data_IF_523058884971
#
_entry.id   IF_523058884971
#
_cell.length_a   1.000
_cell.length_b   1.000
_cell.length_c   1.000
_cell.angle_alpha   90.00
_cell.angle_beta   90.00
_cell.angle_gamma   90.00
#
_symmetry.space_group_name_H-M   'P 1'
#
loop_
_entity.id
_entity.type
_entity.pdbx_description
1 polymer ?
#
# COMPACT_ATOMS: atom_id res chain seq x y z
N UNK A 1 2.25 -10.40 -9.55
CA UNK A 1 2.31 -11.19 -10.47
C UNK A 1 0.64 -10.63 -11.37
N UNK A 2 0.49 -10.62 -12.64
CA UNK A 2 -0.74 -10.54 -12.64
C UNK A 2 -1.02 -11.69 -14.41
N UNK A 3 -1.84 -12.55 -14.14
CA UNK A 3 -1.63 -13.71 -15.28
C UNK A 3 -0.97 -14.30 -15.34
N UNK A 4 0.40 -14.34 -16.49
CA UNK A 4 1.14 -15.31 -16.35
C UNK A 4 2.37 -14.21 -16.81
N UNK A 5 2.35 -13.11 -16.37
CA UNK A 5 3.10 -11.93 -16.63
C UNK A 5 3.82 -11.66 -15.10
N UNK A 6 5.04 -11.38 -14.86
CA UNK A 6 5.68 -10.55 -13.81
C UNK A 6 5.72 -9.22 -14.28
N UNK A 7 5.21 -8.45 -13.77
CA UNK A 7 5.58 -6.71 -13.68
C UNK A 7 6.94 -6.44 -12.65
N UNK A 8 7.67 -5.65 -13.36
CA UNK A 8 8.68 -4.88 -12.46
C UNK A 8 9.27 -3.43 -13.00
N UNK A 9 9.86 -2.69 -12.20
CA UNK A 9 10.30 -1.10 -12.43
C UNK A 9 11.93 -2.05 -13.13
N UNK A 10 12.42 -1.19 -14.02
CA UNK A 10 13.57 -1.57 -14.68
C UNK A 10 14.32 -0.31 -14.57
N UNK A 11 15.37 0.02 -13.90
CA UNK A 11 16.30 0.72 -13.34
C UNK A 11 17.36 0.92 -15.12
N UNK A 12 16.91 2.13 -15.58
CA UNK A 12 18.32 2.61 -16.38
C UNK A 12 19.02 3.53 -16.10
N UNK A 13 20.22 3.45 -16.73
CA UNK A 13 21.41 4.37 -16.03
C UNK A 13 20.97 5.53 -17.24
N UNK A 14 20.03 5.77 -18.42
CA UNK A 14 19.75 7.01 -18.98
C UNK A 14 18.64 7.01 -18.71
N UNK A 15 17.48 6.65 -18.38
CA UNK A 15 16.25 6.63 -18.03
C UNK A 15 15.75 6.60 -16.43
N UNK A 16 14.90 7.64 -16.39
CA UNK A 16 14.22 6.94 -14.12
C UNK A 16 13.43 5.23 -15.10
N UNK A 17 13.63 5.19 -13.98
CA UNK A 17 12.63 3.85 -13.58
C UNK A 17 11.00 3.45 -14.55
N UNK A 18 11.41 2.70 -15.53
CA UNK A 18 10.50 2.43 -16.46
C UNK A 18 9.58 0.93 -16.14
N UNK A 19 8.49 0.90 -16.20
CA UNK A 19 7.48 -0.70 -16.30
C UNK A 19 7.91 -1.44 -17.27
N UNK A 20 8.11 -2.80 -16.78
CA UNK A 20 8.47 -3.85 -17.42
C UNK A 20 7.64 -5.13 -16.99
N UNK A 21 7.37 -5.82 -18.31
CA UNK A 21 6.40 -7.07 -17.73
C UNK A 21 7.51 -8.13 -18.69
N UNK A 22 7.29 -9.35 -18.25
CA UNK A 22 8.29 -10.48 -18.62
C UNK A 22 7.42 -12.14 -18.26
N UNK A 23 7.22 -13.00 -19.09
CA UNK A 23 6.45 -14.39 -18.72
C UNK A 23 7.40 -15.02 -17.16
N UNK A 24 6.45 -16.09 -16.88
CA UNK A 24 6.70 -16.47 -15.89
C UNK A 24 7.85 -17.31 -16.27
N UNK A 25 7.67 -17.66 -17.46
CA UNK A 25 8.63 -18.51 -18.05
C UNK A 25 9.74 -17.92 -18.32
N UNK A 26 9.97 -16.47 -18.38
CA UNK A 26 11.21 -15.86 -18.42
C UNK A 26 11.22 -15.52 -20.20
N UNK A 27 10.44 -15.27 -20.73
CA UNK A 27 10.73 -14.72 -22.29
C UNK A 27 9.26 -13.69 -22.36
N UNK A 28 9.53 -13.33 -23.20
CA UNK A 28 8.63 -11.69 -23.60
C UNK A 28 8.27 -10.94 -22.91
N UNK A 29 10.23 -10.44 -22.71
CA UNK A 29 10.39 -9.15 -22.12
C UNK A 29 9.75 -8.44 -22.75
N UNK A 30 9.08 -7.40 -22.51
CA UNK A 30 8.46 -5.96 -23.44
C UNK A 30 8.50 -5.23 -22.25
N UNK A 31 8.76 -3.44 -22.38
CA UNK A 31 8.41 -2.03 -22.05
C UNK A 31 6.57 -2.52 -22.11
N UNK A 32 6.62 -2.00 -20.68
CA UNK A 32 4.60 -1.68 -20.13
C UNK A 32 4.62 -0.06 -20.64
N UNK A 33 5.40 0.77 -20.13
CA UNK A 33 5.43 2.26 -19.97
C UNK A 33 6.72 3.13 -19.89
N UNK A 34 6.36 3.97 -20.31
CA UNK A 34 7.57 5.11 -20.04
C UNK A 34 7.53 5.70 -18.91
N UNK A 35 6.51 5.45 -18.30
CA UNK A 35 6.01 5.97 -16.76
C UNK A 35 6.45 5.34 -15.79
N UNK A 36 7.39 6.40 -14.78
CA UNK A 36 7.88 5.79 -13.73
C UNK A 36 6.64 5.63 -12.60
N UNK A 37 5.90 4.34 -12.39
CA UNK A 37 5.26 3.87 -11.51
C UNK A 37 5.80 3.61 -10.33
N UNK A 38 5.31 4.25 -9.05
CA UNK A 38 6.22 4.02 -7.87
C UNK A 38 6.03 2.75 -6.88
N UNK A 39 4.20 2.71 -6.70
CA UNK A 39 3.65 1.57 -5.72
C UNK A 39 2.41 1.18 -6.65
N UNK A 40 2.31 -0.17 -6.27
CA UNK A 40 1.07 -0.63 -7.02
C UNK A 40 0.82 -2.35 -6.40
N UNK A 41 -1.30 -1.75 -6.92
CA UNK A 41 -1.57 -2.29 -5.79
C UNK A 41 -2.61 -3.32 -7.42
N UNK A 42 -3.00 -4.75 -7.03
CA UNK A 42 -3.43 -5.86 -7.86
C UNK A 42 -4.68 -5.94 -7.58
N UNK A 43 -5.59 -6.33 -8.84
CA UNK A 43 -7.18 -6.73 -8.67
C UNK A 43 -7.35 -7.06 -10.07
N UNK A 44 -7.21 -8.44 -9.83
CA UNK A 44 -7.69 -9.42 -11.30
C UNK A 44 -6.78 -8.86 -12.28
N UNK A 45 -6.92 -8.46 -13.37
CA UNK A 45 -6.26 -7.90 -14.03
C UNK A 45 -5.20 -7.00 -14.26
N UNK A 46 -6.03 -5.98 -13.66
CA UNK A 46 -5.74 -4.61 -12.76
C UNK A 46 -4.51 -4.27 -12.13
N UNK A 47 -3.88 -3.31 -12.24
CA UNK A 47 -3.20 -2.87 -11.47
C UNK A 47 -3.28 -1.43 -11.21
N UNK A 48 -3.10 -0.90 -9.74
CA UNK A 48 -3.30 0.54 -9.78
C UNK A 48 -1.98 1.05 -9.17
N UNK A 49 -1.87 2.29 -9.63
CA UNK A 49 0.02 3.40 -9.58
C UNK A 49 -0.85 4.42 -9.07
N UNK A 50 0.27 4.95 -8.15
CA UNK A 50 0.15 6.76 -8.30
C UNK A 50 0.76 7.11 -9.56
N UNK A 51 0.34 8.23 -10.59
CA UNK A 51 1.12 8.43 -11.83
C UNK A 51 2.65 8.35 -12.37
N UNK A 52 2.55 9.21 -12.93
CA UNK A 52 4.00 9.33 -13.92
C UNK A 52 4.33 9.99 -12.68
N UNK A 53 6.18 10.48 -12.94
CA UNK A 53 6.85 11.50 -12.66
C UNK A 53 6.08 13.30 -12.70
N UNK A 54 5.40 13.37 -13.73
CA UNK A 54 4.56 14.95 -13.36
C UNK A 54 3.63 14.67 -13.24
N UNK A 55 2.71 13.32 -12.87
CA UNK A 55 1.38 13.39 -12.39
C UNK A 55 1.28 12.44 -11.39
N UNK A 56 1.05 12.80 -10.08
CA UNK A 56 0.57 11.51 -9.09
C UNK A 56 -0.39 11.04 -9.11
N UNK A 57 -1.42 11.14 -10.02
CA UNK A 57 -2.82 10.73 -10.06
C UNK A 57 -2.92 9.34 -10.07
N UNK A 58 -4.22 8.57 -9.33
CA UNK A 58 -4.66 7.69 -9.33
C UNK A 58 -5.06 6.76 -10.78
N UNK A 59 -3.99 6.08 -11.26
CA UNK A 59 -4.29 5.29 -12.64
C UNK A 59 -4.42 4.08 -12.39
N UNK A 60 -4.77 3.53 -13.63
CA UNK A 60 -6.00 1.83 -13.09
C UNK A 60 -4.95 1.29 -14.84
N UNK A 61 -3.91 0.53 -14.73
CA UNK A 61 -3.36 -0.09 -15.95
C UNK A 61 -4.25 -1.36 -16.27
N UNK A 62 -4.84 -2.00 -17.35
CA UNK A 62 -5.39 -3.21 -17.74
C UNK A 62 -3.67 -3.86 -18.66
N UNK A 63 -3.93 -5.11 -18.03
CA UNK A 63 -2.55 -6.21 -18.22
C UNK A 63 -2.83 -6.91 -19.80
N UNK A 64 -4.25 -6.63 -20.12
CA UNK A 64 -4.68 -7.60 -21.16
C UNK A 64 -5.02 -6.57 -22.63
N UNK A 65 -5.58 -5.56 -22.14
CA UNK A 65 -5.54 -4.42 -23.40
C UNK A 65 -4.00 -4.01 -23.29
N UNK A 66 -3.20 -3.13 -22.60
CA UNK A 66 -1.97 -2.71 -22.03
C UNK A 66 -2.48 -1.01 -22.54
N UNK A 67 -3.30 -0.74 -21.83
CA UNK A 67 -4.12 0.59 -21.83
C UNK A 67 -3.74 1.21 -20.22
N UNK A 68 -3.81 1.99 -20.40
CA UNK A 68 -3.23 3.32 -18.86
C UNK A 68 -4.42 4.39 -18.87
N UNK A 69 -5.52 4.18 -17.66
CA UNK A 69 -6.43 5.17 -17.51
C UNK A 69 -6.30 5.90 -16.25
N UNK A 70 -6.80 7.19 -16.38
CA UNK A 70 -6.56 7.91 -14.81
C UNK A 70 -7.67 7.72 -14.81
N UNK A 71 -7.84 6.92 -12.86
CA UNK A 71 -9.26 7.02 -12.22
C UNK A 71 -9.52 8.29 -11.56
N UNK A 72 -8.54 8.80 -11.15
CA UNK A 72 -8.55 9.71 -9.87
C UNK A 72 -7.65 11.01 -10.27
N UNK A 73 -8.34 12.31 -9.96
CA UNK A 73 -7.03 13.44 -10.01
C UNK A 73 -7.05 13.70 -8.70
N UNK A 74 -5.49 13.44 -8.69
CA UNK A 74 -5.55 13.71 -6.68
C UNK A 74 -3.54 13.53 -6.94
N UNK A 75 -3.23 13.56 -5.60
CA UNK A 75 -1.54 13.33 -5.51
C UNK A 75 -1.34 11.99 -4.54
N UNK A 76 -1.49 10.82 -4.90
CA UNK A 76 -1.50 9.76 -4.99
C UNK A 76 -0.39 8.74 -4.24
N UNK A 77 -0.23 8.25 -3.37
CA UNK A 77 1.04 7.79 -2.68
C UNK A 77 0.87 6.02 -2.53
N UNK A 78 1.01 5.20 -2.34
CA UNK A 78 0.93 4.06 -2.00
C UNK A 78 -0.45 3.66 -1.92
N UNK A 79 -0.87 3.40 -3.12
CA UNK A 79 -2.28 2.78 -3.41
C UNK A 79 -2.63 1.39 -3.13
N UNK A 80 -3.52 1.25 -2.37
CA UNK A 80 -3.74 -0.24 -2.36
C UNK A 80 -5.35 -0.27 -2.26
N UNK A 81 -5.65 -1.54 -3.78
CA UNK A 81 -6.87 -1.67 -3.67
C UNK A 81 -7.28 -3.22 -2.53
N UNK A 82 -8.44 -3.32 -2.11
CA UNK A 82 -9.07 -4.49 -1.45
C UNK A 82 -10.99 -4.76 -1.80
N UNK A 83 -11.24 -5.71 -2.03
CA UNK A 83 -12.60 -6.26 -2.49
C UNK A 83 -12.65 -5.70 -3.46
N UNK A 84 -13.72 -6.07 -4.61
CA UNK A 84 -14.05 -5.73 -6.18
C UNK A 84 -13.64 -4.37 -6.42
N UNK A 85 -13.10 -2.99 -5.21
CA UNK A 85 -14.15 -1.91 -5.71
C UNK A 85 -13.17 -0.84 -4.84
N UNK A 86 -12.78 -1.01 -3.84
CA UNK A 86 -12.14 0.21 -2.48
C UNK A 86 -10.76 -0.18 -3.14
N UNK A 87 -9.98 1.13 -2.94
CA UNK A 87 -8.86 1.92 -3.28
C UNK A 87 -8.92 2.69 -2.05
N UNK A 88 -7.37 2.82 -1.62
CA UNK A 88 -7.12 3.33 -0.25
C UNK A 88 -5.86 3.78 -0.70
N UNK A 89 -5.17 5.29 -0.83
CA UNK A 89 -3.88 6.28 -0.69
C UNK A 89 -3.83 7.09 0.22
N UNK A 90 -2.49 7.48 -0.17
CA UNK A 90 -1.73 8.29 1.44
C UNK A 90 -2.11 9.97 0.23
N UNK A 91 -2.75 10.80 0.38
CA UNK A 91 -3.13 12.27 -0.79
C UNK A 91 -1.55 12.79 0.06
N UNK A 92 -0.57 13.30 -1.01
CA UNK A 92 0.32 13.92 -0.52
C UNK A 92 0.03 15.30 -0.14
N UNK A 93 -1.34 15.56 -1.32
CA UNK A 93 -1.76 17.29 -0.76
C UNK A 93 -2.38 17.41 0.76
N UNK A 94 -2.66 16.57 1.41
CA UNK A 94 -2.89 16.68 2.49
C UNK A 94 -2.14 15.31 3.84
N UNK A 95 -0.95 16.07 3.46
CA UNK A 95 0.40 15.67 4.48
C UNK A 95 0.28 14.03 4.39
N UNK A 96 0.14 13.24 3.29
CA UNK A 96 -0.49 12.03 3.48
C UNK A 96 -1.37 11.45 4.35
N UNK A 97 -2.48 12.13 4.37
CA UNK A 97 -3.68 11.48 4.87
C UNK A 97 -3.97 10.39 4.36
N UNK A 98 -5.20 9.87 5.17
CA UNK A 98 -5.20 8.38 4.17
C UNK A 98 -6.75 8.70 3.52
N UNK A 99 -7.04 8.26 2.83
CA UNK A 99 -7.83 8.38 1.81
C UNK A 99 -8.52 7.24 1.28
N UNK A 100 -9.47 7.27 1.32
CA UNK A 100 -10.44 6.01 0.75
C UNK A 100 -11.41 6.54 -0.41
N UNK A 101 -11.73 5.79 -1.68
CA UNK A 101 -12.60 6.12 -2.60
C UNK A 101 -12.39 4.64 -3.60
N UNK A 102 -13.69 4.61 -4.01
CA UNK A 102 -14.00 3.44 -5.09
C UNK A 102 -13.87 3.64 -6.71
N UNK A 103 -13.53 2.71 -7.09
CA UNK A 103 -12.95 2.82 -9.02
C UNK A 103 -14.00 3.03 -9.54
N UNK A 104 -15.07 3.04 -8.75
CA UNK A 104 -16.30 3.88 -9.51
C UNK A 104 -17.10 4.90 -9.24
N UNK A 105 -16.53 5.06 -8.36
CA UNK A 105 -17.41 6.65 -7.19
C UNK A 105 -16.30 8.01 -7.68
N UNK A 106 -17.27 8.93 -7.12
CA UNK A 106 -17.21 10.33 -7.57
C UNK A 106 -15.97 11.09 -6.71
N UNK A 107 -16.50 10.26 -5.27
CA UNK A 107 -15.71 11.68 -4.28
C UNK A 107 -15.05 10.76 -3.03
N UNK A 108 -13.26 11.00 -3.83
CA UNK A 108 -12.59 10.45 -2.26
C UNK A 108 -12.79 11.18 -0.77
N UNK A 109 -13.14 10.10 0.11
CA UNK A 109 -13.06 10.53 1.65
C UNK A 109 -12.19 10.45 2.00
N UNK A 110 -11.53 11.56 3.11
CA UNK A 110 -10.99 11.55 4.39
C UNK A 110 -11.28 10.44 5.56
N UNK A 111 -10.15 9.13 5.82
CA UNK A 111 -10.27 8.46 6.77
C UNK A 111 -9.89 8.94 7.96
N UNK A 112 -8.63 9.41 7.81
CA UNK A 112 -8.12 10.04 8.69
C UNK A 112 -7.06 11.10 8.77
N UNK A 113 -6.91 12.53 9.14
CA UNK A 113 -5.75 13.12 9.04
C UNK A 113 -4.36 13.24 9.43
N UNK A 114 -4.19 12.19 10.39
CA UNK A 114 -2.90 11.71 10.40
C UNK A 114 -1.81 11.76 9.39
N UNK A 115 -0.68 12.05 10.01
CA UNK A 115 0.08 11.56 8.83
C UNK A 115 0.57 10.29 9.02
N UNK A 116 0.72 10.03 7.96
CA UNK A 116 0.87 8.36 7.49
C UNK A 116 2.34 8.13 6.96
N UNK A 117 3.05 6.96 7.21
CA UNK A 117 4.17 6.51 6.57
C UNK A 117 4.03 5.08 5.72
N UNK A 118 3.16 4.46 6.62
CA UNK A 118 2.85 2.95 6.02
C UNK A 118 1.48 2.48 6.43
N UNK A 119 0.92 1.87 5.44
CA UNK A 119 0.23 0.87 6.04
C UNK A 119 -0.92 0.00 5.44
N UNK A 120 -1.02 -0.74 5.63
CA UNK A 120 -1.71 -2.10 4.98
C UNK A 120 -3.31 -2.22 5.45
N UNK A 121 -3.98 -2.82 4.63
CA UNK A 121 -5.28 -2.88 4.66
C UNK A 121 -5.91 -4.74 4.95
N UNK A 122 -6.71 -4.86 5.91
CA UNK A 122 -7.01 -6.18 5.55
C UNK A 122 -8.33 -6.68 6.34
N UNK A 123 -9.37 -6.94 5.90
CA UNK A 123 -10.72 -7.30 6.23
C UNK A 123 -11.33 -5.62 6.07
N UNK A 124 -12.28 -5.14 7.66
CA UNK A 124 -12.72 -3.99 7.79
C UNK A 124 -11.57 -3.03 8.40
N UNK A 125 -10.19 -2.96 8.47
CA UNK A 125 -9.32 -2.54 9.38
C UNK A 125 -8.62 -2.14 8.19
N UNK A 126 -7.73 -0.65 8.77
CA UNK A 126 -6.69 -0.62 7.79
C UNK A 126 -5.60 -0.33 9.19
N UNK A 127 -4.39 -1.26 9.33
CA UNK A 127 -3.09 -0.69 10.48
C UNK A 127 -2.25 -0.13 9.46
N UNK A 128 -1.87 1.29 10.22
CA UNK A 128 -1.27 2.43 9.68
C UNK A 128 0.28 2.95 10.71
N UNK A 129 0.96 3.19 10.38
CA UNK A 129 1.91 3.98 11.59
C UNK A 129 1.83 5.88 11.21
N UNK A 130 1.07 6.34 12.22
CA UNK A 130 1.35 7.41 12.34
C UNK A 130 2.50 8.02 12.70
N UNK A 131 2.89 9.17 11.55
CA UNK A 131 4.55 9.74 11.81
C UNK A 131 3.65 10.99 12.53
N UNK A 132 4.82 11.23 13.35
CA UNK A 132 4.42 12.42 14.83
C UNK A 132 6.20 12.38 15.43
N UNK A 133 6.32 14.03 15.53
CA UNK A 133 7.73 13.71 15.89
C UNK A 133 7.54 13.76 17.62
N UNK A 134 6.52 14.03 17.58
CA UNK A 134 6.50 14.25 19.85
C UNK A 134 5.58 12.46 20.17
N UNK A 135 4.34 12.45 18.86
CA UNK A 135 3.68 10.82 19.18
C UNK A 135 3.46 9.91 18.22
N UNK A 136 4.38 9.09 17.94
CA UNK A 136 4.21 8.48 16.89
C UNK A 136 3.55 6.92 17.49
N UNK A 137 3.07 6.66 16.65
CA UNK A 137 2.49 5.55 16.82
C UNK A 137 1.91 4.24 15.73
N UNK A 138 1.87 2.74 16.36
CA UNK A 138 1.18 2.32 15.85
C UNK A 138 -0.31 1.99 15.56
N UNK A 139 -1.26 2.64 14.52
CA UNK A 139 -2.69 2.52 14.68
C UNK A 139 -3.45 1.84 13.83
N UNK A 140 -4.64 1.68 14.59
CA UNK A 140 -5.94 0.99 13.71
C UNK A 140 -7.38 2.04 13.67
N UNK A 141 -7.47 2.00 12.49
CA UNK A 141 -8.98 2.44 11.63
C UNK A 141 -9.86 1.39 11.23
N UNK A 142 -11.12 1.92 11.50
CA UNK A 142 -11.67 0.70 10.02
C UNK A 142 -12.04 1.61 8.63
N UNK A 143 -12.52 0.56 7.80
CA UNK A 143 -12.40 1.41 6.39
C UNK A 143 -13.43 2.15 6.31
N UNK A 144 -14.58 2.47 7.42
CA UNK A 144 -15.39 3.22 7.14
C UNK A 144 -14.73 4.74 7.83
N UNK A 145 -13.83 4.90 8.43
CA UNK A 145 -12.98 5.94 8.90
C UNK A 145 -13.13 5.78 10.60
N UNK A 146 -14.45 4.74 11.18
CA UNK A 146 -14.46 5.14 12.60
C UNK A 146 -13.72 3.89 12.93
N UNK A 147 -14.10 3.93 14.56
CA UNK A 147 -13.48 2.96 15.89
C UNK A 147 -11.61 2.83 15.47
N UNK A 148 -11.22 4.01 15.57
CA UNK A 148 -9.77 5.05 15.89
C UNK A 148 -9.15 3.80 16.75
N UNK A 149 -8.24 3.36 16.90
CA UNK A 149 -7.01 3.21 18.03
C UNK A 149 -5.86 3.21 17.89
N UNK A 150 -5.20 3.46 19.08
CA UNK A 150 -3.92 3.28 19.13
C UNK A 150 -3.73 2.38 19.58
N UNK A 151 -2.55 1.67 19.06
CA UNK A 151 -2.48 0.20 19.34
C UNK A 151 -1.02 -0.11 19.82
N UNK A 152 0.00 0.85 19.79
CA UNK A 152 1.23 1.21 20.42
C UNK A 152 2.29 2.50 19.88
N UNK A 153 2.71 3.06 20.81
CA UNK A 153 3.41 4.22 21.05
C UNK A 153 4.79 3.34 20.34
N UNK A 154 5.21 4.29 19.41
CA UNK A 154 6.34 4.02 18.55
C UNK A 154 6.52 4.24 17.13
N UNK A 155 7.76 4.21 16.70
CA UNK A 155 8.16 3.83 15.23
C UNK A 155 8.28 2.64 14.80
N UNK A 156 7.37 1.91 14.07
CA UNK A 156 7.47 0.74 13.40
C UNK A 156 7.44 0.95 12.30
N UNK A 157 7.66 -0.47 11.30
CA UNK A 157 7.54 -0.85 10.12
C UNK A 157 7.57 -1.74 9.81
N UNK A 158 7.30 -2.39 8.17
CA UNK A 158 6.75 -3.63 7.65
C UNK A 158 5.97 -4.24 8.40
N UNK A 159 4.82 -3.29 8.70
CA UNK A 159 3.38 -3.64 8.71
C UNK A 159 2.35 -4.81 8.00
N UNK A 160 2.88 -5.83 8.63
CA UNK A 160 2.08 -7.34 7.62
C UNK A 160 0.75 -7.67 8.52
N UNK A 161 -0.10 -7.95 7.71
CA UNK A 161 -1.75 -8.34 8.74
C UNK A 161 -1.87 -10.02 8.19
N UNK A 162 -2.18 -10.59 8.58
CA UNK A 162 -3.00 -11.97 8.66
C UNK A 162 -3.90 -12.11 9.04
N UNK A 163 -4.77 -12.96 9.04
CA UNK A 163 -6.25 -13.38 9.68
C UNK A 163 -6.54 -13.66 10.83
N UNK A 164 -5.15 -13.51 11.76
CA UNK A 164 -5.40 -13.07 13.19
C UNK A 164 -4.37 -12.82 14.20
N UNK A 165 -2.98 -12.05 13.32
CA UNK A 165 -2.03 -11.28 13.76
C UNK A 165 -1.84 -10.26 12.77
N UNK A 166 -0.90 -9.04 13.39
CA UNK A 166 -0.25 -7.95 13.02
C UNK A 166 0.99 -8.38 12.92
N UNK A 167 1.65 -8.38 12.40
CA UNK A 167 3.22 -8.11 12.81
C UNK A 167 3.98 -6.78 12.10
N UNK A 168 4.91 -6.58 12.85
CA UNK A 168 5.51 -4.97 12.63
C UNK A 168 6.65 -5.11 13.19
N UNK A 169 7.29 -3.99 12.98
CA UNK A 169 9.27 -4.33 13.53
C UNK A 169 9.83 -2.40 14.05
N UNK A 170 10.26 -3.10 15.52
CA UNK A 170 10.59 -2.03 15.85
C UNK A 170 11.44 -0.99 14.86
N UNK A 171 11.20 0.25 14.49
CA UNK A 171 12.60 0.64 13.88
C UNK A 171 13.87 1.00 14.25
N UNK A 172 14.30 1.24 15.89
CA UNK A 172 15.16 1.82 16.50
C UNK A 172 15.76 -0.08 16.89
N UNK A 173 14.92 -1.06 17.60
CA UNK A 173 15.23 -2.39 17.76
C UNK A 173 16.24 -2.95 16.82
N UNK A 174 15.24 -2.91 15.93
CA UNK A 174 14.79 -4.02 14.97
C UNK A 174 14.31 -4.99 15.13
N UNK A 175 13.72 -5.45 17.06
CA UNK A 175 12.92 -6.73 17.08
C UNK A 175 11.37 -6.16 16.18
N UNK A 176 11.31 -7.85 15.83
CA UNK A 176 10.06 -8.14 15.42
C UNK A 176 8.52 -8.16 16.30
N UNK A 177 7.60 -7.52 16.18
CA UNK A 177 6.76 -8.34 17.16
C UNK A 177 5.46 -8.71 16.55
N UNK A 178 4.58 -8.93 17.32
CA UNK A 178 3.20 -9.72 17.03
C UNK A 178 2.07 -9.13 17.99
N UNK A 179 0.75 -8.73 17.27
CA UNK A 179 -0.70 -8.18 18.04
C UNK A 179 -1.34 -9.47 17.57
N UNK A 180 -2.77 -9.44 18.05
CA UNK A 180 -3.94 -10.51 17.95
C UNK A 180 -4.35 -9.46 16.65
N UNK A 181 -5.56 -9.49 15.94
CA UNK A 181 -6.06 -9.11 14.98
C UNK A 181 -7.74 -9.04 15.64
N UNK A 182 -7.58 -10.07 16.74
CA UNK A 182 -9.36 -9.80 17.44
C UNK A 182 -8.94 -8.95 18.95
N UNK A 183 -7.56 -8.79 19.27
CA UNK A 183 -7.64 -7.99 20.24
C UNK A 183 -6.26 -7.55 20.68
N UNK A 184 -6.19 -6.52 19.42
CA UNK A 184 -5.15 -5.61 19.19
C UNK A 184 -4.80 -4.91 20.28
N UNK A 185 -3.20 -4.74 20.77
CA UNK A 185 -2.82 -3.77 21.57
C UNK A 185 -1.91 -4.91 22.65
N UNK A 186 -1.70 -5.73 22.69
CA UNK A 186 -0.83 -6.83 23.54
C UNK A 186 0.47 -6.95 22.20
N UNK A 187 1.68 -6.13 23.03
CA UNK A 187 2.86 -6.53 22.07
C UNK A 187 3.80 -7.91 22.66
N UNK A 188 3.65 -8.68 21.69
CA UNK A 188 4.33 -10.44 21.59
C UNK A 188 5.73 -9.80 21.18
N UNK A 189 7.01 -9.99 21.42
CA UNK A 189 8.00 -10.34 20.66
C UNK A 189 8.06 -11.47 19.80
N UNK A 190 8.33 -11.39 18.16
CA UNK A 190 8.45 -12.78 17.48
C UNK A 190 9.78 -13.32 17.73
N UNK A 191 9.88 -14.51 17.61
CA UNK A 191 11.20 -15.52 17.78
C UNK A 191 11.01 -16.19 16.84
N UNK A 192 11.12 -16.21 15.48
CA UNK A 192 11.11 -17.59 14.57
C UNK A 192 11.79 -18.81 15.01
N UNK A 193 10.93 -19.54 15.45
CA UNK A 193 11.62 -20.84 15.63
C UNK A 193 12.70 -21.26 14.75
N UNK A 194 13.82 -22.04 15.82
CA UNK A 194 14.78 -22.54 14.91
C UNK A 194 14.28 -23.94 14.39
N UNK A 195 13.87 -24.31 13.03
CA UNK A 195 13.57 -25.81 12.66
C UNK A 195 14.21 -26.32 13.11
N UNK A 196 14.05 -27.69 14.05
CA UNK A 196 14.67 -28.63 14.05
C UNK A 196 15.07 -29.84 13.32
#
# INVERSE_FOLDING_TARGET
>A
MIGNYVYYLHYDKEQATTLYKVGIDGKGRAKVSDNYLFTCSTLGQYFYSNGTTTDGCLYQYDSVSDEMTKIYDCNCYKPIVSGTDNVYYLDVNQNNALVHTNISADKPRTLTTDSIDLYNVYGSYIYYQRYSEDHPALCMIKNDGSDFKELAQGNYSNINVTSNRIYFTDFKTRQVFYTSTSNPGELTPFHPGVAK
#
